data_IF_860468246910
#
_entry.id   IF_860468246910
#
_cell.length_a   1.000
_cell.length_b   1.000
_cell.length_c   1.000
_cell.angle_alpha   90.00
_cell.angle_beta   90.00
_cell.angle_gamma   90.00
#
_symmetry.space_group_name_H-M   'P 1'
#
loop_
_entity.id
_entity.type
_entity.pdbx_description
1 polymer ?
#
# COMPACT_ATOMS: atom_id res chain seq x y z
N UNK A 1 -14.22 -2.91 8.55
CA UNK A 1 -12.75 -3.32 8.49
C UNK A 1 -12.01 -2.92 7.33
N UNK A 2 -11.02 -2.52 7.42
CA UNK A 2 -10.69 -1.77 6.28
C UNK A 2 -9.84 -2.83 5.57
N UNK A 3 -9.48 -2.18 3.75
CA UNK A 3 -8.54 -2.93 2.94
C UNK A 3 -7.59 -2.03 2.43
N UNK A 4 -6.47 -3.01 1.96
CA UNK A 4 -5.21 -2.35 1.64
C UNK A 4 -5.39 -2.80 0.29
N UNK A 5 -5.42 -1.91 -1.34
CA UNK A 5 -5.58 -2.18 -2.03
C UNK A 5 -4.08 -1.95 -2.31
N UNK A 6 -3.24 -2.92 -3.49
CA UNK A 6 -1.94 -2.34 -3.99
C UNK A 6 -1.99 -2.89 -5.89
N UNK A 7 -1.26 -1.74 -6.34
CA UNK A 7 -1.03 -2.00 -7.61
C UNK A 7 0.13 -1.76 -8.45
N UNK A 8 0.69 -3.15 -8.41
CA UNK A 8 2.68 -2.88 -8.98
C UNK A 8 2.60 -2.75 -10.26
N UNK A 9 2.89 -1.25 -10.87
CA UNK A 9 3.17 -0.64 -12.24
C UNK A 9 4.29 -1.12 -12.39
N UNK A 10 4.67 -0.54 -14.02
CA UNK A 10 5.90 -0.79 -14.42
C UNK A 10 7.37 -0.01 -13.94
N UNK A 11 6.26 1.33 -13.33
CA UNK A 11 6.91 2.96 -13.32
C UNK A 11 6.26 3.17 -11.49
N UNK A 12 5.51 2.79 -10.93
CA UNK A 12 5.05 3.12 -9.66
C UNK A 12 4.71 2.11 -9.21
N UNK A 13 4.72 1.85 -7.64
CA UNK A 13 3.72 1.25 -6.99
C UNK A 13 2.71 1.94 -6.04
N UNK A 14 1.24 1.69 -6.11
CA UNK A 14 0.16 2.48 -5.51
C UNK A 14 -0.52 1.50 -4.96
N UNK A 15 -0.50 1.91 -3.25
CA UNK A 15 -1.06 1.51 -2.26
C UNK A 15 -2.64 2.61 -1.60
N UNK A 16 -4.20 1.67 -1.55
CA UNK A 16 -4.69 2.62 -1.59
C UNK A 16 -5.57 1.74 -0.19
N UNK A 17 -6.07 2.87 1.17
CA UNK A 17 -6.69 2.37 1.81
C UNK A 17 -8.43 3.01 1.72
N UNK A 18 -8.83 1.59 2.10
CA UNK A 18 -9.82 1.37 1.37
C UNK A 18 -10.99 0.91 2.76
N UNK A 19 -12.43 1.87 2.96
CA UNK A 19 -13.10 0.91 4.06
C UNK A 19 -14.23 0.23 3.38
N UNK A 20 -14.69 -0.53 4.51
CA UNK A 20 -15.35 -1.79 4.37
C UNK A 20 -16.85 -1.30 3.04
N UNK A 21 -17.03 -0.35 2.66
CA UNK A 21 -18.19 0.32 1.94
C UNK A 21 -17.56 0.66 0.58
N UNK A 22 -16.68 0.36 0.40
CA UNK A 22 -15.58 0.44 -1.06
C UNK A 22 -15.14 2.11 -0.99
N UNK A 23 -14.97 2.93 -0.24
CA UNK A 23 -14.60 4.30 -0.41
C UNK A 23 -13.25 4.36 -0.01
N UNK A 24 -12.18 4.86 -0.68
CA UNK A 24 -10.77 5.12 -0.61
C UNK A 24 -10.75 5.96 0.01
N UNK A 25 -9.98 5.86 1.11
CA UNK A 25 -9.81 6.54 2.36
C UNK A 25 -8.49 7.37 2.44
N UNK A 26 -7.74 6.48 1.69
CA UNK A 26 -6.24 7.44 1.97
C UNK A 26 -5.73 6.55 0.59
N UNK A 27 -4.61 7.14 -0.42
CA UNK A 27 -3.95 6.66 -1.27
C UNK A 27 -2.35 7.41 -1.57
N UNK A 28 -1.59 6.54 -1.74
CA UNK A 28 -0.19 6.47 -1.40
C UNK A 28 0.66 6.17 -2.72
N UNK A 29 1.64 6.44 -3.13
CA UNK A 29 2.38 5.98 -4.29
C UNK A 29 3.90 6.64 -4.08
N UNK A 30 4.59 5.20 -4.70
CA UNK A 30 6.19 5.81 -4.80
C UNK A 30 6.60 4.81 -6.18
N UNK A 31 7.34 5.25 -6.33
CA UNK A 31 8.71 4.81 -7.64
C UNK A 31 8.93 3.72 -7.61
N UNK A 32 8.79 3.06 -9.17
CA UNK A 32 9.50 1.53 -8.56
C UNK A 32 10.90 1.78 -9.40
N UNK A 33 11.52 1.09 -9.06
CA UNK A 33 13.15 1.15 -10.10
C UNK A 33 13.29 -0.36 -10.62
N UNK A 34 13.14 -0.10 -11.46
CA UNK A 34 13.35 -1.25 -12.28
C UNK A 34 14.03 -1.93 -12.16
N UNK A 35 15.57 -1.15 -11.88
CA UNK A 35 16.90 -1.62 -11.89
C UNK A 35 17.14 -2.34 -10.24
N UNK A 36 15.97 -2.32 -9.34
CA UNK A 36 16.21 -2.82 -7.78
C UNK A 36 15.42 -4.42 -7.83
N UNK A 37 16.18 -5.03 -6.98
CA UNK A 37 16.10 -6.48 -7.06
C UNK A 37 14.69 -6.34 -6.16
N UNK A 38 14.01 -7.37 -6.40
CA UNK A 38 12.38 -7.75 -6.28
C UNK A 38 12.05 -7.59 -4.29
N UNK A 39 13.81 -7.94 -3.76
CA UNK A 39 13.44 -7.85 -2.28
C UNK A 39 12.97 -6.14 -2.07
N UNK A 40 13.92 -5.56 -2.92
CA UNK A 40 13.74 -4.04 -2.44
C UNK A 40 12.81 -3.08 -2.51
N UNK A 41 12.33 -3.96 -4.02
CA UNK A 41 10.69 -3.50 -4.15
C UNK A 41 9.71 -3.91 -3.00
N UNK A 42 9.87 -4.81 -2.33
CA UNK A 42 9.21 -5.66 -1.90
C UNK A 42 8.69 -4.68 -0.50
N UNK A 43 10.30 -4.30 0.08
CA UNK A 43 10.43 -3.49 1.30
C UNK A 43 9.66 -2.41 1.22
N UNK A 44 9.73 -1.52 0.09
CA UNK A 44 9.22 -0.61 -0.04
C UNK A 44 7.75 -0.74 -0.30
N UNK A 45 7.53 -1.87 -0.68
CA UNK A 45 5.90 -1.85 -0.67
C UNK A 45 5.45 -1.63 0.90
N UNK A 46 6.35 -2.53 1.73
CA UNK A 46 5.61 -2.83 3.08
C UNK A 46 5.70 -1.40 3.77
N UNK A 47 6.71 -0.24 3.65
CA UNK A 47 6.72 0.36 4.27
C UNK A 47 6.03 1.28 3.68
N UNK A 48 5.58 1.67 2.81
CA UNK A 48 4.22 2.69 1.84
C UNK A 48 3.26 1.55 2.18
N UNK A 49 2.89 0.43 2.70
CA UNK A 49 1.53 0.00 3.21
C UNK A 49 1.62 0.47 4.92
N UNK A 50 2.08 0.63 5.67
CA UNK A 50 2.68 0.85 6.82
C UNK A 50 2.37 2.21 7.13
N UNK A 51 2.86 3.25 5.88
CA UNK A 51 2.68 4.78 6.03
C UNK A 51 1.23 4.79 5.85
N UNK A 52 0.52 4.49 5.32
CA UNK A 52 -0.67 4.72 4.74
C UNK A 52 -1.36 4.17 6.18
N UNK A 53 -1.17 3.03 6.87
CA UNK A 53 -2.15 1.88 7.62
C UNK A 53 -1.63 3.76 9.19
N UNK A 54 -0.45 3.71 9.23
CA UNK A 54 -0.27 4.68 10.52
C UNK A 54 -1.04 6.27 9.96
N UNK A 55 -0.62 6.72 8.78
CA UNK A 55 -1.32 7.95 8.72
C UNK A 55 -2.76 8.50 9.47
N UNK A 56 -3.47 7.00 9.45
CA UNK A 56 -4.83 7.21 9.54
C UNK A 56 -5.13 6.29 10.89
N UNK A 57 -4.00 6.33 12.05
CA UNK A 57 -4.05 5.83 13.15
C UNK A 57 -4.73 4.56 13.19
N UNK A 58 -4.58 3.41 12.12
CA UNK A 58 -4.63 2.20 12.18
C UNK A 58 -3.60 1.61 12.21
N UNK A 59 -4.12 0.14 12.94
CA UNK A 59 -2.82 -1.00 13.38
C UNK A 59 -2.93 -1.74 11.83
N UNK A 60 -2.04 -2.82 11.28
CA UNK A 60 -1.52 -3.78 10.28
C UNK A 60 -3.07 -4.66 10.73
N UNK A 61 -3.37 -4.94 11.74
CA UNK A 61 -4.18 -6.04 12.49
C UNK A 61 -5.62 -5.40 11.79
N UNK A 62 -5.76 -4.08 11.46
CA UNK A 62 -6.96 -3.68 11.31
C UNK A 62 -7.33 -3.95 9.47
N UNK A 63 -6.55 -3.73 8.98
CA UNK A 63 -6.50 -3.99 7.85
C UNK A 63 -6.48 -5.34 7.17
N UNK A 64 -7.06 -5.48 5.98
CA UNK A 64 -6.70 -7.14 5.23
C UNK A 64 -6.00 -6.18 3.90
N UNK A 65 -5.31 -7.29 2.97
CA UNK A 65 -4.65 -7.09 1.97
C UNK A 65 -5.52 -7.13 0.85
N UNK A 66 -5.69 -6.57 0.01
CA UNK A 66 -6.25 -7.24 -1.49
C UNK A 66 -5.20 -6.88 -2.67
N UNK A 67 -4.56 -7.63 -3.04
CA UNK A 67 -3.38 -7.23 -4.05
C UNK A 67 -3.77 -7.34 -5.45
#
# INVERSE_FOLDING_TARGET
MYYLGVDLGGTNIFVGLVDENGKIISKESTPTISVRSADLILDDLIALCKKVVAENDLELSDVEYVG
#
